data_IF_647240666800
#
_entry.id   IF_647240666800
#
_cell.length_a   1.000
_cell.length_b   1.000
_cell.length_c   1.000
_cell.angle_alpha   90.00
_cell.angle_beta   90.00
_cell.angle_gamma   90.00
#
_symmetry.space_group_name_H-M   'P 1'
#
loop_
_entity.id
_entity.type
_entity.pdbx_description
1 polymer ?
#
# COMPACT_ATOMS: atom_id res chain seq x y z
N UNK A 1 3.07 -4.85 -5.83
CA UNK A 1 2.58 -3.39 -5.03
C UNK A 1 1.70 -2.27 -5.53
N UNK A 2 3.13 -1.70 -5.21
CA UNK A 2 3.26 0.07 -5.64
C UNK A 2 2.82 0.29 -6.99
N UNK A 3 3.68 -0.43 -7.98
CA UNK A 3 3.02 -0.60 -9.36
C UNK A 3 1.79 -0.29 -9.72
N UNK A 4 1.32 -1.47 -9.04
CA UNK A 4 -0.05 -2.11 -9.79
C UNK A 4 -1.15 -0.94 -8.66
N UNK A 5 -0.78 -0.38 -7.76
CA UNK A 5 -1.70 0.79 -6.66
C UNK A 5 -1.46 1.93 -7.88
N UNK A 6 -0.55 2.14 -8.43
CA UNK A 6 -0.28 3.39 -9.30
C UNK A 6 -0.91 3.28 -10.90
N UNK A 7 -0.61 2.05 -10.98
CA UNK A 7 -1.39 1.54 -13.02
C UNK A 7 -3.11 1.82 -12.41
N UNK A 8 -3.63 1.19 -11.39
CA UNK A 8 -4.71 1.46 -10.88
C UNK A 8 -5.29 2.82 -10.74
N UNK A 9 -4.39 3.73 -9.82
CA UNK A 9 -4.79 5.09 -9.87
C UNK A 9 -4.84 5.64 -10.95
N UNK A 10 -4.06 5.58 -11.77
CA UNK A 10 -3.82 6.19 -13.21
C UNK A 10 -4.84 5.29 -14.39
N UNK A 11 -5.41 4.45 -14.52
CA UNK A 11 -6.75 4.15 -14.99
C UNK A 11 -7.92 4.48 -14.75
N UNK A 12 -7.40 5.26 -13.16
CA UNK A 12 -8.86 5.19 -12.90
C UNK A 12 -9.74 6.77 -12.72
N UNK A 13 -8.27 7.65 -12.92
CA UNK A 13 -8.54 8.88 -12.90
C UNK A 13 -8.14 9.67 -14.35
N UNK A 14 -9.21 10.44 -14.87
CA UNK A 14 -9.36 11.39 -16.31
C UNK A 14 -8.61 12.66 -15.97
N UNK A 15 -7.99 13.20 -14.95
CA UNK A 15 -7.64 14.47 -14.31
C UNK A 15 -6.25 14.54 -13.71
N UNK A 16 -4.87 15.14 -14.05
CA UNK A 16 -4.21 15.15 -13.31
C UNK A 16 -4.09 15.71 -11.92
N UNK A 17 -4.65 16.35 -11.46
CA UNK A 17 -5.25 16.81 -10.36
C UNK A 17 -5.67 16.09 -9.14
N UNK A 18 -6.77 15.04 -10.00
CA UNK A 18 -7.42 14.04 -9.25
C UNK A 18 -6.24 12.81 -8.94
N UNK A 19 -5.04 12.58 -10.06
CA UNK A 19 -4.12 11.68 -10.00
C UNK A 19 -3.41 12.30 -8.62
N UNK A 20 -2.63 13.44 -8.20
CA UNK A 20 -2.68 13.71 -6.58
C UNK A 20 -2.91 13.40 -5.75
N UNK A 21 -4.33 13.40 -5.93
CA UNK A 21 -5.42 13.58 -4.46
C UNK A 21 -5.38 11.84 -4.23
N UNK A 22 -5.43 10.87 -5.07
CA UNK A 22 -5.22 9.66 -5.16
C UNK A 22 -3.74 9.36 -5.00
N UNK A 23 -2.46 9.85 -5.25
CA UNK A 23 -1.17 9.17 -4.76
C UNK A 23 -0.71 9.42 -3.72
N UNK A 24 -1.31 10.21 -2.98
CA UNK A 24 -0.53 10.87 -1.68
C UNK A 24 -0.99 9.89 -0.47
N UNK A 25 -2.25 9.26 -0.12
CA UNK A 25 -2.65 8.60 0.71
C UNK A 25 -1.60 6.67 0.36
N UNK A 26 -1.10 6.54 -1.12
CA UNK A 26 -0.16 5.38 -1.32
C UNK A 26 1.23 5.87 -1.28
N UNK A 27 1.46 7.43 -1.00
CA UNK A 27 2.74 7.51 -1.07
C UNK A 27 3.26 8.06 0.48
N UNK A 28 2.41 8.08 1.29
CA UNK A 28 2.82 8.63 2.71
C UNK A 28 2.87 7.03 3.38
N UNK A 29 2.25 6.08 3.60
CA UNK A 29 3.11 4.87 3.89
C UNK A 29 4.87 4.57 3.75
N UNK A 30 4.56 4.59 2.66
CA UNK A 30 6.30 4.88 1.88
C UNK A 30 7.49 5.59 2.54
N UNK A 31 7.02 7.31 2.75
CA UNK A 31 7.64 8.22 3.40
C UNK A 31 7.80 7.85 5.09
N UNK A 32 6.61 7.82 5.89
CA UNK A 32 6.82 7.01 6.93
C UNK A 32 7.58 6.02 7.14
N UNK A 33 7.74 4.78 6.34
CA UNK A 33 8.76 3.81 6.30
C UNK A 33 9.60 4.13 5.90
N UNK A 34 10.32 5.02 5.47
CA UNK A 34 11.39 5.62 5.00
C UNK A 34 12.30 6.12 6.16
N UNK A 35 11.50 7.27 6.86
CA UNK A 35 11.84 7.76 7.63
C UNK A 35 12.20 6.81 9.08
N UNK A 36 11.08 5.96 9.62
CA UNK A 36 11.40 4.89 10.48
C UNK A 36 12.28 4.20 10.21
N UNK A 37 12.21 3.76 9.14
CA UNK A 37 13.70 2.29 8.62
C UNK A 37 15.01 3.60 8.40
N UNK A 38 15.17 4.14 8.49
CA UNK A 38 15.97 4.69 8.85
C UNK A 38 16.71 5.17 10.22
N UNK A 39 15.80 5.01 10.84
CA UNK A 39 16.16 5.49 12.57
C UNK A 39 15.86 3.96 13.29
N UNK A 40 15.21 3.04 13.10
CA UNK A 40 14.68 2.25 14.12
C UNK A 40 15.53 1.00 13.34
N UNK A 41 15.47 1.07 11.93
CA UNK A 41 15.73 -0.27 11.44
C UNK A 41 17.65 -0.38 11.40
N UNK A 42 17.83 0.66 11.02
CA UNK A 42 19.69 0.41 11.33
C UNK A 42 20.54 0.85 12.39
N UNK A 43 19.69 1.51 13.46
CA UNK A 43 19.85 1.78 14.62
C UNK A 43 19.88 -0.26 15.59
N UNK A 44 18.19 -0.68 15.33
CA UNK A 44 18.25 -1.44 16.06
C UNK A 44 17.73 -2.86 15.28
N UNK A 45 18.14 -3.30 14.11
CA UNK A 45 17.36 -3.90 13.33
C UNK A 45 16.76 -5.22 13.16
N UNK A 46 17.15 -5.85 14.89
CA UNK A 46 16.13 -6.90 15.31
C UNK A 46 14.99 -6.48 16.03
N UNK A 47 15.09 -5.57 16.37
CA UNK A 47 14.27 -4.89 16.85
C UNK A 47 12.19 -5.24 16.73
N UNK A 48 11.65 -5.56 17.19
CA UNK A 48 10.19 -5.81 16.98
C UNK A 48 9.33 -5.16 16.01
N UNK A 49 10.04 -3.69 15.66
CA UNK A 49 9.22 -2.57 15.55
C UNK A 49 9.53 -2.86 13.95
N UNK A 50 10.90 -3.15 14.25
CA UNK A 50 12.18 -3.28 12.58
C UNK A 50 10.84 -4.35 11.65
N UNK A 51 10.43 -5.90 12.74
CA UNK A 51 9.87 -6.85 12.10
C UNK A 51 8.68 -6.69 11.14
N UNK A 52 8.09 -6.00 12.32
CA UNK A 52 6.75 -5.49 11.92
C UNK A 52 6.30 -4.55 10.32
N UNK A 53 7.55 -3.46 10.56
CA UNK A 53 7.94 -2.85 9.28
C UNK A 53 7.89 -3.28 8.17
N UNK A 54 8.95 -5.11 8.36
CA UNK A 54 9.27 -5.61 7.15
C UNK A 54 8.02 -6.68 6.74
N UNK A 55 7.28 -6.90 7.66
CA UNK A 55 5.94 -7.69 7.45
C UNK A 55 4.69 -7.29 6.80
N UNK A 56 4.59 -6.02 7.42
CA UNK A 56 3.30 -4.98 6.48
C UNK A 56 3.29 -4.88 5.36
N UNK A 57 2.51 -5.31 4.20
CA UNK A 57 2.62 -5.42 2.59
C UNK A 57 3.00 -4.07 2.40
N UNK A 58 2.47 -3.10 2.45
CA UNK A 58 2.73 -1.28 2.37
C UNK A 58 4.26 -1.21 2.93
N UNK A 59 4.71 -1.31 3.57
CA UNK A 59 5.78 -0.57 4.20
C UNK A 59 7.06 -1.89 4.34
N UNK A 60 6.65 -3.24 3.84
CA UNK A 60 7.61 -3.59 3.24
C UNK A 60 8.43 -3.24 2.31
N UNK A 61 8.17 -3.04 1.56
CA UNK A 61 9.29 -3.14 0.16
C UNK A 61 10.72 -2.30 0.56
N UNK A 62 10.15 -1.50 1.42
CA UNK A 62 11.01 -0.44 1.88
C UNK A 62 11.96 -0.79 3.22
N UNK A 63 11.34 -1.10 3.94
CA UNK A 63 11.52 -1.60 5.55
C UNK A 63 12.61 -2.72 5.14
N UNK A 64 12.44 -4.23 3.98
CA UNK A 64 12.87 -5.51 3.87
C UNK A 64 13.76 -4.88 3.27
N UNK A 65 14.36 -4.12 2.32
CA UNK A 65 15.30 -3.74 1.54
C UNK A 65 16.45 -2.95 2.43
N UNK A 66 15.79 -2.09 3.63
CA UNK A 66 17.10 -1.52 4.34
C UNK A 66 17.51 -2.87 5.33
N UNK A 67 16.67 -3.44 5.46
CA UNK A 67 16.89 -4.80 6.83
C UNK A 67 18.23 -6.09 6.16
N UNK A 68 17.95 -6.19 4.88
CA UNK A 68 18.52 -7.50 4.25
C UNK A 68 20.06 -7.19 5.00
N UNK A 69 20.95 -6.51 4.54
CA UNK A 69 22.43 -5.96 4.63
C UNK A 69 22.81 -6.37 6.07
N UNK A 70 21.74 -6.36 6.96
CA UNK A 70 21.83 -6.75 8.68
C UNK A 70 21.69 -8.47 8.87
N UNK A 71 21.42 -9.37 7.90
CA UNK A 71 21.18 -10.53 8.47
C UNK A 71 19.97 -11.17 8.70
N UNK A 72 19.29 -10.74 7.53
CA UNK A 72 17.68 -11.33 8.05
C UNK A 72 17.68 -12.52 7.90
N UNK A 73 16.70 -13.66 8.56
CA UNK A 73 16.46 -14.74 8.67
C UNK A 73 15.65 -14.66 7.09
N UNK A 74 16.17 -16.05 6.34
CA UNK A 74 15.21 -16.35 5.19
C UNK A 74 13.79 -16.81 4.96
N UNK A 75 13.13 -17.17 6.09
CA UNK A 75 12.00 -17.40 6.45
C UNK A 75 11.75 -16.23 6.79
N UNK A 76 11.44 -14.99 7.34
CA UNK A 76 11.05 -13.86 7.15
C UNK A 76 11.15 -12.94 5.94
N UNK A 77 11.80 -13.24 5.11
CA UNK A 77 11.63 -12.45 3.58
C UNK A 77 10.68 -13.71 2.68
N UNK A 78 10.76 -14.99 2.98
CA UNK A 78 9.79 -15.70 2.02
C UNK A 78 8.58 -15.17 3.05
N UNK A 79 8.03 -14.97 4.20
CA UNK A 79 7.22 -14.68 4.63
C UNK A 79 6.34 -13.28 3.99
N UNK A 80 7.11 -12.03 4.02
CA UNK A 80 7.35 -10.85 4.18
C UNK A 80 6.79 -10.82 2.42
N UNK A 81 7.41 -11.93 1.32
CA UNK A 81 7.00 -11.77 -0.04
C UNK A 81 5.89 -12.76 -0.14
N UNK A 82 5.21 -13.63 0.38
CA UNK A 82 3.99 -14.07 0.86
C UNK A 82 2.43 -13.32 1.26
N UNK A 83 3.00 -12.29 2.03
CA UNK A 83 2.27 -11.15 2.59
C UNK A 83 2.18 -10.14 1.48
N UNK A 84 3.29 -10.07 0.44
CA UNK A 84 3.24 -9.09 -0.18
C UNK A 84 2.81 -9.30 -1.50
N UNK A 85 2.33 -10.39 -1.96
CA UNK A 85 1.45 -10.99 -2.68
C UNK A 85 0.03 -10.86 -2.21
N UNK A 86 -0.67 -11.46 -1.23
CA UNK A 86 -1.86 -11.56 -1.15
C UNK A 86 -1.96 -10.26 -0.84
N UNK A 87 -1.27 -9.19 -0.06
CA UNK A 87 -1.32 -7.72 0.38
C UNK A 87 -1.74 -6.95 -1.36
N UNK A 88 -1.34 -7.63 -2.34
CA UNK A 88 -1.42 -7.01 -3.71
C UNK A 88 -2.48 -7.77 -4.21
N UNK A 89 -3.15 -9.44 -4.06
CA UNK A 89 -4.20 -9.33 -4.79
C UNK A 89 -5.62 -8.80 -3.85
N UNK A 90 -5.23 -8.54 -2.67
CA UNK A 90 -6.22 -7.71 -2.07
C UNK A 90 -6.93 -6.66 -2.60
N UNK A 91 -5.65 -5.64 -2.46
CA UNK A 91 -5.59 -4.18 -2.92
C UNK A 91 -6.34 -4.02 -4.13
N UNK A 92 -5.64 -5.15 -5.25
CA UNK A 92 -6.24 -4.87 -6.60
C UNK A 92 -7.38 -5.20 -6.62
N UNK A 93 -8.04 -6.39 -5.82
CA UNK A 93 -9.47 -6.66 -5.82
C UNK A 93 -10.60 -5.50 -4.84
N UNK A 94 -9.62 -4.84 -4.08
CA UNK A 94 -10.27 -3.74 -3.87
C UNK A 94 -10.36 -2.39 -4.62
N UNK A 95 -9.56 -2.00 -5.31
CA UNK A 95 -9.39 -1.13 -6.21
C UNK A 95 -10.05 -1.91 -7.19
N UNK A 96 -10.39 -2.65 -7.69
CA UNK A 96 -11.89 -3.18 -9.19
C UNK A 96 -13.13 -3.09 -8.62
N UNK A 97 -13.17 -3.49 -7.13
CA UNK A 97 -14.75 -3.08 -6.58
C UNK A 97 -14.93 -1.68 -6.74
N UNK A 98 -14.14 -1.16 -6.33
CA UNK A 98 -14.39 0.32 -6.02
C UNK A 98 -14.66 0.95 -7.73
N UNK A 99 -14.06 0.75 -8.54
CA UNK A 99 -13.74 1.17 -9.94
C UNK A 99 -14.92 0.10 -10.52
N UNK A 100 -15.40 -0.56 -10.30
CA UNK A 100 -17.14 -0.79 -10.98
C UNK A 100 -18.17 -0.06 -10.02
N UNK A 101 -17.93 0.82 -9.04
CA UNK A 101 -19.09 1.31 -8.40
C UNK A 101 -18.53 2.70 -8.97
N UNK A 102 -17.50 3.42 -8.94
CA UNK A 102 -16.88 4.37 -9.34
C UNK A 102 -17.73 4.96 -10.65
N UNK A 103 -17.51 3.54 -11.79
CA UNK A 103 -17.68 4.29 -13.41
C UNK A 103 -19.15 4.76 -13.02
N UNK A 104 -20.24 4.16 -12.71
CA UNK A 104 -21.22 4.59 -12.21
C UNK A 104 -21.89 6.08 -11.69
N UNK A 105 -20.85 6.63 -11.14
CA UNK A 105 -21.23 8.51 -10.34
C UNK A 105 -20.40 8.97 -11.71
N UNK A 106 -20.98 9.30 -13.08
CA UNK A 106 -20.78 10.39 -13.25
C UNK A 106 -21.28 11.74 -12.61
N UNK A 107 -19.85 12.63 -12.47
CA UNK A 107 -20.54 14.26 -11.81
C UNK A 107 -20.09 14.48 -10.40
N UNK A 108 -19.89 13.25 -9.40
CA UNK A 108 -19.93 13.61 -8.18
C UNK A 108 -18.28 13.68 -7.71
N UNK A 109 -17.52 14.66 -6.47
CA UNK A 109 -16.64 14.13 -6.62
C UNK A 109 -16.53 13.49 -5.47
N UNK A 110 -16.19 12.35 -5.69
CA UNK A 110 -15.76 11.08 -4.63
C UNK A 110 -15.14 11.44 -3.12
N UNK A 111 -15.71 11.00 -2.55
CA UNK A 111 -15.71 11.73 -1.13
C UNK A 111 -15.39 9.99 0.08
N UNK A 112 -14.13 10.50 0.83
CA UNK A 112 -13.77 9.03 1.58
C UNK A 112 -14.95 8.36 2.36
N UNK A 113 -16.48 9.09 2.52
CA UNK A 113 -17.50 8.74 3.18
C UNK A 113 -18.49 7.68 2.28
N UNK A 114 -17.90 8.11 0.83
CA UNK A 114 -18.86 7.58 -0.32
C UNK A 114 -18.00 6.42 -0.20
N UNK A 115 -16.86 6.46 0.13
CA UNK A 115 -15.72 5.09 -0.76
C UNK A 115 -15.68 3.75 0.84
N UNK A 116 -16.12 4.19 1.90
CA UNK A 116 -16.49 3.10 2.89
C UNK A 116 -17.95 2.97 2.74
N UNK A 117 -18.76 3.83 2.37
CA UNK A 117 -19.98 3.15 2.30
C UNK A 117 -20.33 2.27 1.17
N UNK A 118 -19.34 2.08 -0.10
CA UNK A 118 -19.70 1.35 -0.86
C UNK A 118 -19.03 0.20 -0.31
N UNK A 119 -17.92 0.02 0.45
CA UNK A 119 -17.19 -1.43 1.09
C UNK A 119 -18.76 -2.17 1.58
N UNK A 120 -19.92 -1.40 2.09
CA UNK A 120 -20.73 -2.24 2.51
C UNK A 120 -22.11 -2.40 1.57
N UNK A 121 -22.34 -2.13 0.53
CA UNK A 121 -23.10 -2.30 -0.81
C UNK A 121 -22.16 -3.82 -1.30
N UNK A 122 -22.58 -4.94 -0.31
CA UNK A 122 -23.21 -6.01 -0.79
C UNK A 122 -24.19 -5.76 -1.05
N UNK A 123 -24.66 -6.50 -2.69
CA UNK A 123 -26.33 -6.12 -2.67
C UNK A 123 -27.15 -6.52 -2.20
#
# INVERSE_FOLDING_TARGET
>A
LYSALFAAVGSAVDNETETQQFMLPITLPLIFTFILGMNVIVNNPDSNLSFWLSIIPFTSPIAMMIRIPFGVPGWQIALSMILLIIGFIFTTWVASRIYRVGILMYGKKVTYKELVKWFSYNE
#
